data_IF_921496545835
#
_entry.id   IF_921496545835
#
_cell.length_a   1.000
_cell.length_b   1.000
_cell.length_c   1.000
_cell.angle_alpha   90.00
_cell.angle_beta   90.00
_cell.angle_gamma   90.00
#
_symmetry.space_group_name_H-M   'P 1'
#
loop_
_entity.id
_entity.type
_entity.pdbx_description
1 polymer ?
#
# COMPACT_ATOMS: atom_id res chain seq x y z
N UNK A 1 0.52 3.78 -2.13
CA UNK A 1 -0.86 3.38 -3.50
C UNK A 1 0.55 3.73 -4.59
N UNK A 2 0.60 4.86 -5.33
CA UNK A 2 1.80 5.22 -6.05
C UNK A 2 2.67 4.20 -6.37
N UNK A 3 3.94 4.12 -5.19
CA UNK A 3 4.74 3.04 -5.84
C UNK A 3 4.10 1.88 -6.13
N UNK A 4 3.46 1.21 -5.24
CA UNK A 4 2.56 -0.18 -5.55
C UNK A 4 2.00 -0.58 -7.05
N UNK A 5 1.36 1.04 -7.26
CA UNK A 5 1.01 0.77 -8.56
C UNK A 5 2.03 0.99 -9.51
N UNK A 6 2.83 1.93 -9.52
CA UNK A 6 4.27 1.81 -10.53
C UNK A 6 4.93 0.54 -10.45
N UNK A 7 4.84 -0.27 -9.33
CA UNK A 7 5.83 -1.82 -9.35
C UNK A 7 4.51 -2.74 -10.15
N UNK A 8 3.49 -2.47 -9.99
CA UNK A 8 2.26 -3.39 -11.04
C UNK A 8 2.53 -3.21 -12.45
N UNK A 9 2.82 -1.49 -12.62
CA UNK A 9 3.04 -1.25 -14.63
C UNK A 9 4.34 -1.66 -14.42
N UNK A 10 5.12 -2.16 -14.27
CA UNK A 10 6.53 -2.06 -14.35
C UNK A 10 6.92 -3.58 -15.09
N UNK A 11 6.04 -4.39 -13.63
CA UNK A 11 5.59 -5.70 -13.93
C UNK A 11 5.15 -6.47 -15.45
N UNK A 12 3.59 -5.86 -15.47
CA UNK A 12 2.63 -5.74 -16.71
C UNK A 12 3.95 -5.36 -17.99
N UNK A 13 4.46 -4.66 -17.93
CA UNK A 13 5.50 -4.17 -19.24
C UNK A 13 6.63 -4.87 -19.41
N UNK A 14 7.18 -5.66 -18.37
CA UNK A 14 8.11 -6.83 -18.21
C UNK A 14 7.94 -8.10 -18.64
N UNK A 15 6.89 -8.48 -17.99
CA UNK A 15 6.24 -10.20 -17.94
C UNK A 15 5.09 -10.03 -18.70
N UNK A 16 4.12 -9.00 -19.00
CA UNK A 16 3.44 -9.39 -19.84
C UNK A 16 1.62 -9.08 -18.96
N UNK A 17 0.58 -9.61 -19.74
CA UNK A 17 -0.97 -9.80 -18.93
C UNK A 17 -1.37 -11.01 -19.55
N UNK A 18 -1.56 -11.91 -18.71
CA UNK A 18 -1.27 -11.98 -17.49
C UNK A 18 0.31 -12.48 -17.16
N UNK A 19 1.50 -11.71 -16.27
CA UNK A 19 2.88 -11.77 -16.27
C UNK A 19 3.25 -13.06 -15.94
N UNK A 20 4.56 -13.52 -17.12
CA UNK A 20 4.75 -14.87 -17.01
C UNK A 20 6.34 -14.76 -16.34
N UNK A 21 6.87 -14.69 -14.65
CA UNK A 21 7.54 -14.91 -14.15
C UNK A 21 8.65 -15.73 -14.36
N UNK A 22 10.23 -15.67 -14.45
CA UNK A 22 10.99 -16.91 -14.84
C UNK A 22 10.82 -17.79 -13.19
N UNK A 23 10.92 -18.96 -13.49
CA UNK A 23 10.58 -20.08 -12.99
C UNK A 23 11.83 -20.17 -11.54
N UNK A 24 12.87 -19.42 -11.87
CA UNK A 24 13.93 -19.50 -10.85
C UNK A 24 13.82 -19.08 -9.98
N UNK A 25 12.95 -17.62 -9.62
CA UNK A 25 12.34 -16.78 -9.20
C UNK A 25 11.26 -17.05 -8.07
N UNK A 26 10.49 -18.36 -8.45
CA UNK A 26 9.26 -18.38 -7.77
C UNK A 26 9.80 -19.39 -6.43
N UNK A 27 10.86 -20.25 -6.70
CA UNK A 27 11.28 -21.05 -5.99
C UNK A 27 11.87 -21.03 -4.62
N UNK A 28 12.46 -19.40 -4.64
CA UNK A 28 12.92 -18.81 -3.20
C UNK A 28 11.90 -18.61 -2.43
N UNK A 29 10.60 -18.47 -2.79
CA UNK A 29 9.40 -18.48 -1.72
C UNK A 29 9.22 -19.42 -0.81
N UNK A 30 9.61 -19.16 0.55
CA UNK A 30 9.02 -20.01 1.91
C UNK A 30 7.70 -20.56 1.72
N UNK A 31 7.22 -21.46 0.97
CA UNK A 31 6.50 -22.20 0.96
C UNK A 31 5.89 -22.26 2.73
N UNK A 32 4.47 -21.88 3.09
CA UNK A 32 4.26 -22.21 4.52
C UNK A 32 3.48 -23.13 4.76
N UNK A 33 4.20 -24.26 4.67
CA UNK A 33 4.08 -25.67 4.89
C UNK A 33 3.42 -25.69 6.19
N UNK A 34 2.23 -25.38 7.04
CA UNK A 34 1.88 -25.45 8.09
C UNK A 34 2.61 -26.64 9.07
N UNK A 35 2.61 -25.66 9.96
CA UNK A 35 3.01 -26.66 11.69
C UNK A 35 2.30 -25.94 12.45
N UNK A 36 1.59 -26.48 13.17
CA UNK A 36 1.02 -26.03 14.19
C UNK A 36 1.33 -26.65 14.88
N UNK A 37 2.52 -26.40 16.32
CA UNK A 37 3.15 -26.58 17.77
C UNK A 37 4.08 -25.61 17.83
N UNK A 38 3.47 -25.37 19.04
CA UNK A 38 4.24 -24.72 20.26
C UNK A 38 4.71 -23.02 20.33
N UNK A 39 3.64 -22.65 21.48
CA UNK A 39 3.54 -21.46 22.08
C UNK A 39 5.17 -21.95 22.83
N UNK A 40 6.34 -20.90 22.73
CA UNK A 40 6.96 -20.74 23.88
C UNK A 40 7.40 -19.56 23.72
N UNK A 41 7.15 -18.02 24.57
CA UNK A 41 7.63 -17.19 24.20
C UNK A 41 9.25 -17.13 24.73
N UNK A 42 10.25 -16.18 24.12
CA UNK A 42 10.85 -16.42 24.31
C UNK A 42 11.97 -14.56 23.78
N UNK A 43 11.96 -13.76 24.31
CA UNK A 43 12.94 -12.43 23.98
C UNK A 43 12.90 -11.66 22.84
N UNK A 44 12.07 -10.29 23.15
CA UNK A 44 11.91 -9.58 22.25
C UNK A 44 12.49 -8.26 22.80
N UNK A 45 14.02 -8.15 22.23
CA UNK A 45 15.04 -7.45 22.34
C UNK A 45 15.52 -7.38 20.63
N UNK A 46 16.07 -8.09 19.95
CA UNK A 46 16.48 -8.50 18.49
C UNK A 46 16.21 -8.52 17.73
N UNK A 47 14.75 -8.12 17.25
CA UNK A 47 14.04 -8.58 16.50
C UNK A 47 14.00 -7.16 15.02
N UNK A 48 14.99 -7.11 14.44
CA UNK A 48 15.00 -5.69 13.20
C UNK A 48 14.57 -6.61 11.81
N UNK A 49 14.70 -7.95 11.97
CA UNK A 49 14.96 -8.79 10.94
C UNK A 49 13.42 -9.68 10.67
N UNK A 50 12.55 -10.27 12.00
CA UNK A 50 11.84 -10.81 12.06
C UNK A 50 10.06 -10.09 11.16
N UNK A 51 10.18 -8.45 11.39
CA UNK A 51 9.27 -8.32 11.11
C UNK A 51 8.83 -7.50 9.69
N UNK A 52 10.05 -7.59 9.01
CA UNK A 52 9.80 -7.81 7.32
C UNK A 52 9.12 -8.61 6.80
N UNK A 53 10.01 -9.92 7.40
CA UNK A 53 9.71 -11.29 7.07
C UNK A 53 8.11 -11.43 6.94
N UNK A 54 7.73 -11.31 8.17
CA UNK A 54 6.15 -11.43 8.50
C UNK A 54 5.24 -10.40 7.56
N UNK A 55 5.93 -9.65 7.20
CA UNK A 55 5.26 -8.68 6.59
C UNK A 55 5.03 -8.65 4.76
N UNK A 56 5.98 -9.53 4.37
CA UNK A 56 6.29 -9.79 2.85
C UNK A 56 5.16 -10.98 2.92
N UNK A 57 3.73 -10.46 2.57
CA UNK A 57 2.91 -11.82 2.03
C UNK A 57 3.66 -12.38 1.15
N UNK A 58 3.24 -13.81 0.82
CA UNK A 58 4.11 -14.62 0.00
C UNK A 58 4.58 -14.44 -1.59
N UNK A 59 4.25 -13.27 -2.09
CA UNK A 59 4.44 -12.90 -3.33
C UNK A 59 5.76 -12.16 -3.21
N UNK A 60 6.95 -12.58 -4.01
CA UNK A 60 8.18 -11.96 -4.54
C UNK A 60 7.52 -10.63 -5.30
N UNK A 61 6.64 -10.71 -6.04
CA UNK A 61 6.04 -9.27 -7.53
C UNK A 61 4.89 -8.95 -6.81
N UNK A 62 4.56 -7.68 -7.14
CA UNK A 62 3.12 -7.03 -6.55
C UNK A 62 1.69 -7.75 -6.96
N UNK A 63 2.25 -8.71 -8.66
CA UNK A 63 1.05 -9.11 -9.06
C UNK A 63 0.55 -10.82 -8.46
N UNK A 64 1.54 -10.96 -7.64
CA UNK A 64 1.25 -12.14 -6.81
C UNK A 64 0.25 -11.65 -5.71
N UNK A 65 0.85 -10.94 -5.16
CA UNK A 65 0.25 -10.14 -3.91
C UNK A 65 -1.42 -9.83 -4.16
N UNK A 66 -1.40 -9.19 -5.34
CA UNK A 66 -3.03 -9.09 -5.82
C UNK A 66 -3.83 -9.86 -5.97
N UNK A 67 -3.15 -11.16 -6.68
CA UNK A 67 -3.57 -12.59 -6.80
C UNK A 67 -4.20 -12.95 -5.39
N UNK A 68 -3.42 -12.94 -4.23
CA UNK A 68 -3.49 -13.30 -2.94
C UNK A 68 -4.63 -12.71 -2.30
N UNK A 69 -5.04 -11.72 -2.91
CA UNK A 69 -6.54 -11.12 -2.09
C UNK A 69 -7.55 -10.98 -3.02
N UNK A 70 -7.63 -12.28 -3.49
CA UNK A 70 -8.31 -12.65 -4.51
C UNK A 70 -9.04 -12.38 -5.94
N UNK A 71 -8.14 -11.48 -6.12
CA UNK A 71 -8.46 -10.53 -8.03
C UNK A 71 -8.54 -10.95 -8.92
N UNK A 72 -8.81 -10.97 -9.28
CA UNK A 72 -8.92 -11.55 -11.17
C UNK A 72 -7.62 -10.48 -12.13
N UNK A 73 -7.25 -11.25 -12.35
CA UNK A 73 -6.37 -10.99 -13.63
C UNK A 73 -6.42 -9.73 -14.46
N UNK A 74 -7.56 -9.87 -14.81
CA UNK A 74 -8.01 -8.66 -15.63
C UNK A 74 -8.40 -7.65 -14.73
N UNK A 75 -8.72 -7.59 -13.45
CA UNK A 75 -8.79 -6.70 -12.21
C UNK A 75 -7.74 -6.25 -11.96
N UNK A 76 -6.62 -7.13 -11.56
CA UNK A 76 -4.90 -6.51 -11.08
C UNK A 76 -4.99 -5.39 -12.52
N UNK A 77 -5.04 -5.65 -13.49
CA UNK A 77 -4.24 -4.65 -14.60
C UNK A 77 -4.98 -3.56 -14.49
N UNK A 78 -6.11 -3.12 -13.79
CA UNK A 78 -7.03 -1.78 -13.60
C UNK A 78 -6.08 -1.16 -12.66
N UNK A 79 -5.53 -2.14 -11.26
CA UNK A 79 -4.30 -1.30 -10.55
C UNK A 79 -3.30 -0.77 -10.45
N UNK A 80 -2.62 -1.15 -12.08
CA UNK A 80 -1.86 -0.18 -12.94
C UNK A 80 -1.88 1.21 -12.50
N UNK A 81 -3.26 1.82 -12.86
CA UNK A 81 -3.53 2.89 -12.74
C UNK A 81 -3.77 3.09 -10.72
N UNK A 82 -3.27 4.58 -10.05
CA UNK A 82 -3.49 4.95 -8.64
C UNK A 82 -5.00 4.96 -8.38
N UNK A 83 -5.81 5.67 -9.90
CA UNK A 83 -7.11 6.09 -9.25
C UNK A 83 -7.99 4.96 -8.98
N UNK A 84 -7.56 3.70 -9.80
CA UNK A 84 -8.13 2.55 -9.51
C UNK A 84 -8.45 2.13 -8.01
N UNK A 85 -7.08 2.30 -7.42
CA UNK A 85 -7.26 2.14 -5.74
C UNK A 85 -7.70 2.56 -4.70
N UNK A 86 -8.11 4.23 -5.38
CA UNK A 86 -9.23 4.86 -4.38
C UNK A 86 -10.29 4.84 -4.48
N UNK A 87 -10.76 4.02 -6.02
CA UNK A 87 -12.10 3.56 -6.10
C UNK A 87 -12.65 1.95 -5.36
N UNK A 88 -11.69 1.38 -5.24
CA UNK A 88 -11.66 -0.23 -5.07
C UNK A 88 -11.76 -0.13 -3.48
N UNK A 89 -10.67 0.17 -2.79
CA UNK A 89 -10.54 -0.55 -1.39
C UNK A 89 -10.53 0.68 -0.26
N UNK A 90 -11.45 2.10 -0.17
CA UNK A 90 -11.72 2.65 0.41
C UNK A 90 -13.29 1.92 0.48
N UNK A 91 -14.22 1.90 -0.54
CA UNK A 91 -15.93 1.18 0.03
C UNK A 91 -15.50 -0.08 1.00
N UNK A 92 -14.59 -1.16 0.16
CA UNK A 92 -14.33 -2.22 1.24
C UNK A 92 -13.77 -1.87 2.85
N UNK A 93 -12.88 -1.18 2.98
CA UNK A 93 -12.69 -0.49 4.23
C UNK A 93 -13.95 -0.03 4.94
N UNK A 94 -14.71 0.30 4.46
CA UNK A 94 -16.16 0.63 5.19
C UNK A 94 -16.87 -0.69 5.54
N UNK A 95 -16.89 -1.39 4.43
CA UNK A 95 -17.68 -2.81 4.33
C UNK A 95 -17.04 -3.71 5.37
N UNK A 96 -16.21 -3.36 5.54
CA UNK A 96 -15.27 -4.61 6.94
C UNK A 96 -14.91 -3.59 8.26
N UNK A 97 -15.02 -2.56 8.56
CA UNK A 97 -15.55 -1.90 9.22
C UNK A 97 -16.69 -2.06 10.26
N UNK A 98 -17.91 -1.68 9.25
CA UNK A 98 -19.32 -1.92 9.63
C UNK A 98 -19.07 -3.88 9.93
N UNK A 99 -19.03 -4.53 9.47
CA UNK A 99 -19.09 -6.22 9.64
C UNK A 99 -18.72 -6.61 11.06
N UNK A 100 -17.51 -5.84 11.20
CA UNK A 100 -16.53 -5.64 12.93
C UNK A 100 -17.98 -4.88 13.74
N UNK A 101 -18.94 -3.97 13.37
CA UNK A 101 -19.60 -3.62 14.15
C UNK A 101 -19.58 -1.42 14.93
N UNK A 102 -18.59 -1.19 14.30
CA UNK A 102 -17.78 -0.15 14.68
C UNK A 102 -19.24 0.99 14.30
N UNK A 103 -19.14 2.11 15.41
CA UNK A 103 -20.18 3.03 15.69
C UNK A 103 -19.60 4.23 15.74
N UNK A 104 -19.64 4.57 14.38
CA UNK A 104 -19.47 5.24 13.06
C UNK A 104 -20.02 6.33 12.26
N UNK A 105 -20.01 7.45 12.13
CA UNK A 105 -21.02 8.39 11.20
C UNK A 105 -20.32 8.41 10.02
N UNK A 106 -20.64 7.53 9.54
CA UNK A 106 -20.28 7.16 7.83
C UNK A 106 -20.89 8.11 6.98
N UNK A 107 -21.26 9.67 7.70
CA UNK A 107 -21.58 10.79 6.30
C UNK A 107 -20.13 11.70 6.65
N UNK A 108 -19.67 10.95 7.52
CA UNK A 108 -17.44 11.86 7.77
C UNK A 108 -16.63 11.34 6.32
N UNK A 109 -17.47 10.53 6.22
CA UNK A 109 -16.33 9.76 5.57
C UNK A 109 -15.83 10.37 4.12
N UNK A 110 -14.64 10.59 4.31
CA UNK A 110 -14.16 11.46 2.76
C UNK A 110 -12.68 10.62 2.56
N UNK A 111 -12.25 10.65 1.21
CA UNK A 111 -10.69 10.63 0.59
C UNK A 111 -10.03 12.04 0.73
N UNK A 112 -8.21 11.45 1.26
CA UNK A 112 -7.32 12.61 1.73
C UNK A 112 -6.64 12.81 0.07
N UNK A 113 -7.03 12.89 -1.10
CA UNK A 113 -6.31 13.18 -1.51
C UNK A 113 -6.84 14.25 -2.67
N UNK A 114 -6.47 14.87 -3.81
CA UNK A 114 -7.06 15.72 -4.68
C UNK A 114 -8.38 15.32 -5.38
N UNK A 115 -8.34 14.10 -5.31
CA UNK A 115 -9.50 13.26 -5.71
C UNK A 115 -10.77 13.91 -5.21
N UNK A 116 -10.48 14.24 -3.64
CA UNK A 116 -11.37 15.46 -2.53
C UNK A 116 -11.33 16.32 -2.86
N UNK A 117 -12.10 17.51 -4.13
CA UNK A 117 -11.89 18.61 -3.59
C UNK A 117 -12.05 19.57 -2.30
N UNK A 118 -13.20 19.46 -1.85
CA UNK A 118 -13.41 19.59 -0.31
C UNK A 118 -12.45 19.62 0.56
N UNK A 119 -11.65 18.16 0.36
CA UNK A 119 -10.58 18.07 1.27
C UNK A 119 -9.12 18.78 1.18
N UNK A 120 -9.16 18.76 -0.39
CA UNK A 120 -8.11 19.92 -0.86
C UNK A 120 -8.32 20.74 -0.63
N UNK A 121 -9.16 21.63 -0.60
CA UNK A 121 -9.64 22.85 -0.22
C UNK A 121 -9.29 23.52 0.62
N UNK A 122 -9.33 22.42 1.73
CA UNK A 122 -9.60 22.43 3.52
C UNK A 122 -7.87 22.32 3.93
N UNK A 123 -7.39 21.62 2.54
CA UNK A 123 -5.44 21.46 2.94
C UNK A 123 -4.93 22.45 2.27
N UNK A 124 -5.46 23.40 1.25
CA UNK A 124 -4.69 24.65 0.57
C UNK A 124 -4.63 25.72 1.55
N UNK A 125 -6.12 26.09 2.13
CA UNK A 125 -6.34 26.64 3.11
C UNK A 125 -5.24 26.80 4.72
N UNK A 126 -5.07 25.17 5.21
CA UNK A 126 -4.02 25.53 6.39
C UNK A 126 -2.87 25.60 5.48
N UNK A 127 -2.37 25.07 4.62
CA UNK A 127 -0.79 25.82 4.22
C UNK A 127 -0.73 27.28 3.94
N UNK A 128 -1.71 27.86 3.37
CA UNK A 128 -1.68 29.66 2.75
C UNK A 128 -1.73 29.66 4.45
N UNK A 129 -2.29 29.36 5.58
CA UNK A 129 -2.26 29.78 6.69
C UNK A 129 -0.87 29.69 7.43
N UNK A 130 -0.87 28.51 7.30
CA UNK A 130 1.07 28.24 7.91
C UNK A 130 1.99 28.84 7.11
N UNK A 131 1.84 29.49 6.27
CA UNK A 131 2.88 30.14 5.34
C UNK A 131 2.47 31.69 5.24
N UNK A 132 1.46 32.20 5.83
CA UNK A 132 0.93 33.46 6.36
C UNK A 132 1.93 33.66 7.99
N UNK A 133 1.74 32.61 8.16
CA UNK A 133 2.71 32.89 10.29
C UNK A 133 3.51 32.52 10.16
N UNK A 134 4.43 32.64 9.16
CA UNK A 134 5.67 32.25 8.72
C UNK A 134 6.54 30.43 9.37
N UNK A 135 5.43 30.23 9.10
CA UNK A 135 5.80 28.65 9.46
C UNK A 135 6.23 27.66 8.91
N UNK A 136 5.89 27.82 7.47
CA UNK A 136 6.37 27.31 6.19
C UNK A 136 7.28 28.54 5.55
N UNK A 137 8.80 27.65 5.31
CA UNK A 137 10.20 28.29 5.16
C UNK A 137 10.64 27.38 3.88
N UNK A 138 11.51 28.52 2.91
CA UNK A 138 12.38 27.49 2.04
C UNK A 138 13.46 27.44 2.40
N UNK A 139 14.37 26.56 1.86
CA UNK A 139 15.60 26.58 1.92
C UNK A 139 16.28 25.32 2.37
N UNK A 140 17.59 25.22 2.10
CA UNK A 140 18.30 23.91 2.05
C UNK A 140 18.49 23.41 3.15
N UNK A 141 17.94 21.89 3.16
CA UNK A 141 18.01 21.18 4.55
C UNK A 141 18.85 19.67 3.94
N UNK A 142 19.24 19.26 5.01
CA UNK A 142 20.27 17.49 4.78
C UNK A 142 18.20 16.77 5.30
N UNK A 143 18.16 16.33 4.17
CA UNK A 143 17.04 15.01 4.66
C UNK A 143 17.50 14.15 3.97
N UNK A 144 17.11 12.73 4.27
CA UNK A 144 17.26 11.68 3.77
C UNK A 144 16.16 11.75 2.80
N UNK A 145 16.96 11.00 1.81
CA UNK A 145 17.00 11.39 0.38
C UNK A 145 16.95 9.63 -0.79
N UNK A 146 15.93 9.60 -1.42
CA UNK A 146 16.20 8.36 -2.04
C UNK A 146 16.01 8.64 -4.10
N UNK A 147 16.95 8.45 -4.38
CA UNK A 147 17.07 8.43 -5.57
C UNK A 147 16.23 8.23 -7.02
N UNK A 148 15.01 6.45 -6.18
CA UNK A 148 14.76 5.50 -6.59
C UNK A 148 13.63 6.55 -6.60
N UNK A 149 12.99 7.33 -5.73
CA UNK A 149 11.71 8.12 -5.53
C UNK A 149 11.81 9.34 -6.31
N UNK A 150 12.30 10.26 -7.08
CA UNK A 150 12.37 11.00 -7.87
C UNK A 150 11.35 10.76 -8.86
#
# INVERSE_FOLDING_TARGET
>A
IKACADKLKREIAEFGCPPKFPLSELLEIPTQTQSKADEVIKDKSKGKKSKAVAKGGGGKYQWQIMQSLGLSDEEIKKFADESYWLDHFPPLAVKDLRSIGLHVDWRRTFITTDANPFFDQFVRWQFLTLKSRNKIMYGKRYTIYSPFDQ
#
